data_IF_200683213573
#
_entry.id   IF_200683213573
#
_cell.length_a   1.000
_cell.length_b   1.000
_cell.length_c   1.000
_cell.angle_alpha   90.00
_cell.angle_beta   90.00
_cell.angle_gamma   90.00
#
_symmetry.space_group_name_H-M   'P 1'
#
loop_
_entity.id
_entity.type
_entity.pdbx_description
1 polymer ?
#
# COMPACT_ATOMS: atom_id res chain seq x y z
N UNK A 1 5.78 14.89 -19.71
CA UNK A 1 5.72 15.42 -18.84
C UNK A 1 6.14 13.86 -17.70
N UNK A 2 7.21 14.29 -17.08
CA UNK A 2 8.02 13.35 -16.03
C UNK A 2 6.95 12.89 -15.10
N UNK A 3 6.96 11.63 -15.31
CA UNK A 3 6.26 10.91 -13.93
C UNK A 3 7.27 11.20 -12.83
N UNK A 4 6.94 12.42 -11.85
CA UNK A 4 7.83 12.45 -11.09
C UNK A 4 7.36 11.39 -10.13
N UNK A 5 8.21 9.67 -9.85
CA UNK A 5 8.48 9.20 -9.11
C UNK A 5 8.05 9.48 -7.81
N UNK A 6 7.01 9.05 -7.18
CA UNK A 6 6.72 9.41 -5.89
C UNK A 6 7.42 8.52 -5.12
N UNK A 7 8.85 8.82 -4.21
CA UNK A 7 9.67 8.30 -3.68
C UNK A 7 9.26 7.18 -2.56
N UNK A 8 7.82 7.86 -2.13
CA UNK A 8 6.99 6.99 -0.48
C UNK A 8 6.28 6.18 -1.19
N UNK A 9 5.22 6.17 -2.10
CA UNK A 9 4.12 5.58 -2.46
C UNK A 9 2.87 6.84 -2.35
N UNK A 10 2.95 8.06 -2.18
CA UNK A 10 1.59 8.76 -2.00
C UNK A 10 0.30 8.89 -3.34
N UNK A 11 1.29 8.12 -4.47
CA UNK A 11 0.54 7.88 -5.36
C UNK A 11 -0.26 6.80 -5.43
N UNK A 12 0.04 5.31 -4.58
CA UNK A 12 -0.45 3.90 -3.92
C UNK A 12 -1.53 4.88 -2.81
N UNK A 13 -0.62 5.14 -1.89
CA UNK A 13 -1.50 5.55 -0.84
C UNK A 13 -2.78 6.26 -0.82
N UNK A 14 -2.98 6.80 -2.09
CA UNK A 14 -4.42 7.95 -2.48
C UNK A 14 -4.94 7.27 -3.48
N UNK A 15 -4.26 6.11 -4.36
CA UNK A 15 -5.24 4.93 -4.70
C UNK A 15 -5.79 4.51 -3.47
N UNK A 16 -5.48 3.70 -2.65
CA UNK A 16 -6.11 2.83 -1.52
C UNK A 16 -6.88 3.59 -0.76
N UNK A 17 -6.64 4.70 -0.31
CA UNK A 17 -7.32 5.73 0.37
C UNK A 17 -9.10 5.81 0.59
N UNK A 18 -9.76 5.27 -0.68
CA UNK A 18 -11.12 5.59 -0.78
C UNK A 18 -11.88 4.45 -0.55
N UNK A 19 -10.85 3.44 -0.92
CA UNK A 19 -11.24 1.69 -0.58
C UNK A 19 -11.19 1.45 0.87
N UNK A 20 -9.92 2.29 2.03
CA UNK A 20 -10.08 2.04 2.80
C UNK A 20 -10.23 2.75 4.09
N UNK A 21 -10.50 4.27 3.91
CA UNK A 21 -10.79 5.21 4.60
C UNK A 21 -11.89 5.01 5.82
N UNK A 22 -12.76 3.60 4.99
CA UNK A 22 -14.22 3.65 6.47
C UNK A 22 -13.78 2.84 7.31
N UNK A 23 -12.15 2.29 7.19
CA UNK A 23 -12.08 1.23 8.80
C UNK A 23 -11.00 2.09 9.79
N UNK A 24 -10.79 3.49 9.17
CA UNK A 24 -10.58 3.95 10.16
C UNK A 24 -11.69 5.01 11.06
N UNK A 25 -11.42 4.83 12.30
CA UNK A 25 -12.69 5.27 13.22
C UNK A 25 -12.14 7.27 13.39
N UNK A 26 -10.94 7.28 12.84
CA UNK A 26 -10.98 9.23 13.11
C UNK A 26 -10.53 9.28 11.61
N UNK A 27 -11.21 9.72 10.67
CA UNK A 27 -11.06 10.14 8.97
C UNK A 27 -10.27 11.30 9.41
N UNK A 28 -10.55 12.46 10.21
CA UNK A 28 -9.69 13.79 9.99
C UNK A 28 -8.19 13.54 10.86
N UNK A 29 -7.92 12.48 11.28
CA UNK A 29 -6.59 12.00 11.65
C UNK A 29 -6.12 11.28 10.53
N UNK A 30 -6.53 10.47 9.95
CA UNK A 30 -6.14 9.78 8.84
C UNK A 30 -6.26 10.70 7.26
N UNK A 31 -6.83 11.65 7.10
CA UNK A 31 -6.48 12.72 6.43
C UNK A 31 -5.52 13.75 6.49
N UNK A 32 -5.00 13.82 7.70
CA UNK A 32 -4.16 15.27 7.98
C UNK A 32 -2.96 13.96 7.75
N UNK A 33 -3.04 12.83 8.08
CA UNK A 33 -1.60 12.01 8.16
C UNK A 33 -1.29 11.39 6.28
N UNK A 34 -2.61 11.47 5.62
CA UNK A 34 -2.31 11.44 3.97
C UNK A 34 -1.45 12.52 3.65
N UNK A 35 -1.82 13.40 4.31
CA UNK A 35 -1.24 15.36 3.74
C UNK A 35 0.06 14.87 4.23
N UNK A 36 0.25 14.79 5.16
CA UNK A 36 1.92 14.79 6.06
C UNK A 36 2.77 13.86 6.12
N UNK A 37 2.32 12.62 6.11
CA UNK A 37 2.96 11.53 6.10
C UNK A 37 2.64 10.38 5.78
N UNK A 38 1.85 9.92 4.28
CA UNK A 38 1.33 8.93 4.18
C UNK A 38 1.66 7.54 4.35
N UNK A 39 3.02 7.05 4.44
CA UNK A 39 3.42 6.08 4.46
C UNK A 39 3.01 5.12 5.68
N UNK A 40 2.81 5.44 6.90
CA UNK A 40 1.63 4.95 7.84
C UNK A 40 0.81 4.97 7.31
N UNK A 41 -0.23 5.08 7.12
CA UNK A 41 -1.21 4.44 6.27
C UNK A 41 -1.31 4.05 5.06
N UNK A 42 -0.28 4.32 4.03
CA UNK A 42 0.06 2.89 3.30
C UNK A 42 0.30 1.43 3.57
N UNK A 43 1.04 1.56 4.94
CA UNK A 43 1.61 0.34 5.30
C UNK A 43 0.19 -0.12 5.66
N UNK A 44 -1.11 0.33 6.59
CA UNK A 44 -1.75 -0.18 7.23
C UNK A 44 -3.13 -0.39 6.09
N UNK A 45 -3.08 0.21 4.67
CA UNK A 45 -4.00 -0.02 3.70
C UNK A 45 -3.54 -1.06 3.42
N UNK A 46 -1.86 -1.61 2.78
CA UNK A 46 -1.35 -2.74 2.15
C UNK A 46 -2.06 -3.99 3.39
N UNK A 47 -1.95 -3.80 4.58
CA UNK A 47 -2.34 -4.87 5.86
C UNK A 47 -3.69 -4.93 5.35
N UNK A 48 -4.30 -4.55 4.95
CA UNK A 48 -6.14 -4.73 5.18
C UNK A 48 -5.92 -5.19 3.75
N UNK A 49 -5.53 -4.57 2.65
CA UNK A 49 -5.52 -5.57 1.58
C UNK A 49 -5.71 -6.72 1.14
N UNK A 50 -3.98 -6.93 1.80
CA UNK A 50 -4.10 -8.10 1.83
C UNK A 50 -4.81 -9.32 2.77
N UNK A 51 -5.39 -9.21 3.77
CA UNK A 51 -6.37 -9.68 4.71
C UNK A 51 -7.54 -9.74 4.12
N UNK A 52 -8.24 -8.91 3.47
CA UNK A 52 -9.17 -8.82 2.45
C UNK A 52 -8.72 -9.63 1.47
N UNK A 53 -8.06 -10.05 0.66
CA UNK A 53 -7.54 -10.28 -0.53
C UNK A 53 -7.61 -9.18 -1.67
N UNK A 54 -8.34 -8.44 -1.48
CA UNK A 54 -8.54 -7.54 -3.10
C UNK A 54 -7.22 -6.34 -3.20
N UNK A 55 -6.35 -7.12 -3.17
CA UNK A 55 -5.26 -6.01 -4.05
C UNK A 55 -5.37 -5.97 -4.95
N UNK A 56 -5.22 -5.35 -6.38
CA UNK A 56 -5.21 -5.52 -7.43
C UNK A 56 -3.80 -5.50 -7.74
N UNK A 57 -3.53 -6.68 -9.31
CA UNK A 57 -2.12 -6.55 -9.63
C UNK A 57 -1.26 -5.61 -10.16
N UNK A 58 -1.86 -3.99 -10.44
CA UNK A 58 -1.02 -3.40 -10.60
C UNK A 58 -0.46 -2.45 -8.93
N UNK A 59 -1.49 -2.57 -8.13
CA UNK A 59 -1.41 -2.33 -6.30
C UNK A 59 -0.14 -3.53 -5.95
N UNK A 60 -0.47 -4.61 -6.21
CA UNK A 60 0.83 -5.29 -5.54
C UNK A 60 2.22 -5.11 -6.11
N UNK A 61 1.94 -4.96 -7.73
CA UNK A 61 3.86 -4.91 -8.25
C UNK A 61 3.99 -3.14 -7.72
N UNK A 62 3.62 -1.98 -7.65
CA UNK A 62 3.92 -0.59 -6.90
C UNK A 62 4.33 -1.25 -5.22
N UNK A 63 3.57 -1.99 -4.88
CA UNK A 63 3.66 -2.04 -2.74
C UNK A 63 5.15 -2.86 -3.18
N UNK A 64 5.20 -4.09 -4.04
CA UNK A 64 6.21 -4.36 -3.73
C UNK A 64 7.84 -3.93 -4.43
N UNK A 65 7.41 -2.96 -5.19
CA UNK A 65 8.57 -2.04 -5.95
C UNK A 65 8.87 -1.10 -4.54
N UNK A 66 8.25 -0.83 -3.92
CA UNK A 66 8.38 0.18 -2.61
C UNK A 66 8.37 -0.84 -1.14
N UNK A 67 8.36 -1.60 -1.04
CA UNK A 67 9.01 -2.64 -0.26
C UNK A 67 10.25 -3.25 -0.33
N UNK A 68 10.73 -3.44 -1.53
CA UNK A 68 12.37 -3.94 -2.17
C UNK A 68 13.08 -2.58 -2.11
N UNK A 69 12.44 -1.64 -2.41
CA UNK A 69 13.40 -0.48 -1.92
C UNK A 69 13.69 0.15 -0.39
N UNK A 70 12.26 -0.71 0.55
CA UNK A 70 12.54 -0.26 2.25
C UNK A 70 11.90 1.04 2.57
N UNK A 71 11.32 1.03 1.74
CA UNK A 71 10.34 2.75 1.68
C UNK A 71 9.11 2.50 2.61
N UNK A 72 8.89 1.22 3.13
CA UNK A 72 7.68 0.90 3.95
C UNK A 72 8.45 0.20 5.50
N UNK A 73 9.16 1.45 5.59
CA UNK A 73 9.78 1.04 7.13
C UNK A 73 10.05 -0.16 7.61
N UNK A 74 9.80 -0.61 8.59
CA UNK A 74 10.15 -1.52 9.49
C UNK A 74 9.49 -2.82 8.85
N UNK A 75 8.63 -2.27 8.58
CA UNK A 75 7.27 -3.04 7.66
C UNK A 75 7.73 -3.67 6.14
N UNK A 76 8.41 -3.39 5.79
CA UNK A 76 9.00 -3.88 4.11
C UNK A 76 9.53 -5.43 4.12
N UNK A 77 10.29 -5.70 4.87
CA UNK A 77 10.89 -7.36 4.48
C UNK A 77 9.30 -8.07 4.59
N UNK A 78 9.00 -7.85 6.05
CA UNK A 78 7.70 -8.34 6.36
C UNK A 78 6.36 -8.65 4.81
N UNK A 79 6.42 -7.50 4.53
CA UNK A 79 5.25 -6.87 3.18
C UNK A 79 5.96 -7.68 2.25
N UNK A 80 7.17 -7.58 1.40
CA UNK A 80 7.72 -7.94 0.37
C UNK A 80 7.52 -9.39 0.30
N UNK A 81 7.06 -10.39 1.40
CA UNK A 81 7.05 -11.99 1.44
C UNK A 81 5.99 -12.16 1.44
N UNK A 82 4.77 -11.18 1.83
CA UNK A 82 3.57 -11.84 1.86
C UNK A 82 2.91 -11.30 0.58
N UNK A 83 3.30 -9.63 0.06
CA UNK A 83 3.13 -9.47 -1.04
C UNK A 83 3.29 -10.20 -2.71
N UNK A 84 5.14 -11.05 -2.47
CA UNK A 84 4.95 -11.83 -3.30
C UNK A 84 4.07 -13.33 -3.25
N UNK A 85 4.01 -14.00 -2.04
CA UNK A 85 3.03 -14.82 -1.88
C UNK A 85 1.74 -14.40 -2.01
N UNK A 86 1.25 -13.35 -2.03
CA UNK A 86 -0.20 -13.30 -3.01
C UNK A 86 -0.32 -12.39 -4.16
N UNK A 87 0.49 -12.60 -4.91
CA UNK A 87 0.61 -12.63 -6.27
C UNK A 87 1.05 -13.63 -6.87
N UNK A 88 1.50 -14.50 -6.48
CA UNK A 88 1.70 -16.06 -6.56
C UNK A 88 0.39 -16.82 -6.34
N UNK A 89 -0.43 -16.90 -5.23
CA UNK A 89 -1.47 -17.57 -4.83
C UNK A 89 -2.90 -16.72 -5.53
N UNK A 90 -2.75 -15.82 -5.47
CA UNK A 90 -4.00 -15.43 -5.86
C UNK A 90 -4.45 -14.84 -7.44
N UNK A 91 -3.19 -13.81 -7.48
CA UNK A 91 -3.01 -13.31 -9.24
C UNK A 91 -2.71 -14.07 -10.15
N UNK A 92 -2.25 -14.78 -9.88
CA UNK A 92 -1.86 -16.13 -10.81
C UNK A 92 -2.70 -17.10 -10.84
N UNK A 93 -3.39 -16.76 -10.19
CA UNK A 93 -4.98 -18.34 -10.32
C UNK A 93 -6.13 -17.52 -11.16
N UNK A 94 -6.51 -16.42 -11.42
CA UNK A 94 -7.21 -15.76 -11.93
C UNK A 94 -6.97 -15.68 -13.73
#
# INVERSE_FOLDING_TARGET
MSAVSDPYGGGLAAKLYPRYRGEYTDAALLDRQMNEDHVGPLISFLFIGLERRDLQPDEVAEAIELARDGKLLKSSAWLLEHLLAYQRDVLHVA
#
